data_IF_777523908290
#
_entry.id   IF_777523908290
#
_cell.length_a   1.000
_cell.length_b   1.000
_cell.length_c   1.000
_cell.angle_alpha   90.00
_cell.angle_beta   90.00
_cell.angle_gamma   90.00
#
_symmetry.space_group_name_H-M   'P 1'
#
loop_
_entity.id
_entity.type
_entity.pdbx_description
1 polymer ?
#
# COMPACT_ATOMS: atom_id res chain seq x y z
N UNK A 1 21.38 6.29 -8.01
CA UNK A 1 20.07 7.37 -7.71
C UNK A 1 19.55 6.99 -5.88
N UNK A 2 19.58 8.13 -5.29
CA UNK A 2 19.67 7.83 -3.72
C UNK A 2 18.49 6.70 -3.24
N UNK A 3 19.02 5.99 -2.89
CA UNK A 3 17.83 4.63 -1.98
C UNK A 3 16.98 6.04 -1.38
N UNK A 4 15.56 6.19 -1.48
CA UNK A 4 14.87 6.67 -0.47
C UNK A 4 14.72 6.10 1.00
N UNK A 5 15.47 6.52 1.94
CA UNK A 5 15.37 5.80 3.50
C UNK A 5 13.82 6.34 4.03
N UNK A 6 12.40 6.25 3.22
CA UNK A 6 11.73 6.34 3.28
C UNK A 6 11.06 5.32 5.19
N UNK A 7 10.29 5.55 5.74
CA UNK A 7 10.07 4.84 6.98
C UNK A 7 8.99 4.47 7.17
N UNK A 8 8.08 3.41 7.97
CA UNK A 8 6.77 3.12 8.04
C UNK A 8 6.00 3.67 8.04
N UNK A 9 6.51 5.17 8.71
CA UNK A 9 5.74 6.56 9.01
C UNK A 9 5.23 6.94 7.48
N UNK A 10 6.21 7.23 7.13
CA UNK A 10 5.89 7.64 5.19
C UNK A 10 5.38 6.83 4.71
N UNK A 11 5.31 5.55 4.78
CA UNK A 11 4.68 4.69 3.80
C UNK A 11 3.21 4.44 4.28
N UNK A 12 2.51 4.98 5.62
CA UNK A 12 1.13 5.37 6.35
C UNK A 12 0.79 6.48 5.56
N UNK A 13 1.84 7.71 5.77
CA UNK A 13 1.36 8.74 5.42
C UNK A 13 1.10 9.00 3.58
N UNK A 14 1.40 7.62 2.85
CA UNK A 14 1.30 7.94 1.61
C UNK A 14 0.12 7.15 1.49
N UNK A 15 -0.10 5.65 2.22
CA UNK A 15 -1.55 4.82 2.00
C UNK A 15 -2.64 5.75 2.54
N UNK A 16 -2.30 6.62 3.54
CA UNK A 16 -3.54 7.24 3.82
C UNK A 16 -4.10 8.61 2.88
N UNK A 17 -3.35 9.06 2.72
CA UNK A 17 -3.64 10.06 1.38
C UNK A 17 -4.31 9.41 -0.05
N UNK A 18 -3.84 8.06 -0.18
CA UNK A 18 -4.11 7.40 -1.63
C UNK A 18 -5.66 7.04 -1.52
N UNK A 19 -5.77 6.34 -0.39
CA UNK A 19 -7.04 6.02 0.53
C UNK A 19 -7.74 6.90 0.57
N UNK A 20 -7.61 7.71 1.34
CA UNK A 20 -8.37 8.95 1.40
C UNK A 20 -8.98 9.71 -0.07
N UNK A 21 -8.09 9.81 -0.70
CA UNK A 21 -8.25 10.59 -2.16
C UNK A 21 -9.44 9.75 -2.48
N UNK A 22 -9.53 8.39 -3.16
CA UNK A 22 -10.52 7.38 -3.08
C UNK A 22 -11.76 7.29 -2.56
N UNK A 23 -11.33 7.16 -0.58
CA UNK A 23 -12.45 7.34 -0.37
C UNK A 23 -13.28 8.46 -0.27
N UNK A 24 -13.01 9.91 -0.81
CA UNK A 24 -13.46 10.95 -0.93
C UNK A 24 -13.81 11.94 0.65
N UNK A 25 -12.55 11.46 1.86
CA UNK A 25 -12.57 12.12 2.93
C UNK A 25 -11.05 12.52 3.22
N UNK A 26 -11.01 13.12 4.44
CA UNK A 26 -10.05 13.93 4.57
C UNK A 26 -8.97 12.78 4.98
N UNK A 27 -7.64 13.10 4.76
CA UNK A 27 -6.58 11.83 5.27
C UNK A 27 -6.46 11.73 6.68
N UNK A 28 -7.05 12.89 7.78
CA UNK A 28 -6.94 13.12 9.12
C UNK A 28 -7.94 12.49 9.88
N UNK A 29 -9.10 11.94 8.78
CA UNK A 29 -10.42 11.21 9.19
C UNK A 29 -10.82 9.61 9.37
N UNK A 30 -9.31 9.24 8.24
CA UNK A 30 -9.13 8.06 8.01
C UNK A 30 -8.42 7.86 8.92
N UNK A 31 -9.30 6.42 9.71
CA UNK A 31 -8.59 5.87 10.72
C UNK A 31 -7.63 4.49 10.11
N UNK A 32 -6.32 4.32 10.84
CA UNK A 32 -5.46 3.38 10.27
C UNK A 32 -6.05 1.79 10.54
N UNK A 33 -6.46 1.93 11.63
CA UNK A 33 -7.03 0.79 12.40
C UNK A 33 -8.96 0.29 11.51
N UNK A 34 -8.93 0.91 10.58
CA UNK A 34 -10.20 0.71 10.26
C UNK A 34 -10.03 -0.10 8.78
N UNK A 35 -11.18 -0.80 8.39
CA UNK A 35 -10.75 -1.67 6.84
C UNK A 35 -10.85 -0.44 5.75
N UNK A 36 -10.44 -0.70 4.97
CA UNK A 36 -10.30 0.09 3.51
C UNK A 36 -12.16 0.23 3.18
N UNK A 37 -12.95 -1.12 3.43
CA UNK A 37 -14.14 -1.53 2.93
C UNK A 37 -14.97 -0.58 3.72
N UNK A 38 -14.87 -0.53 5.11
CA UNK A 38 -15.28 0.34 5.90
C UNK A 38 -15.41 1.39 5.41
N UNK A 39 -14.81 2.03 4.34
CA UNK A 39 -14.74 3.20 3.61
C UNK A 39 -15.39 3.42 2.29
N UNK A 40 -15.93 2.31 2.08
CA UNK A 40 -16.17 2.34 0.64
C UNK A 40 -15.39 2.09 -0.39
N UNK A 41 -13.89 1.31 -0.08
CA UNK A 41 -13.24 1.48 -1.34
C UNK A 41 -13.29 -0.06 -2.04
N UNK A 42 -13.76 0.05 -3.28
CA UNK A 42 -14.18 -0.53 -4.31
C UNK A 42 -12.92 -1.07 -5.18
N UNK A 43 -13.01 -2.24 -5.77
CA UNK A 43 -11.97 -2.97 -6.53
C UNK A 43 -11.22 -1.63 -7.28
N UNK A 44 -11.86 -0.73 -7.91
CA UNK A 44 -11.46 -0.04 -8.58
C UNK A 44 -10.33 1.32 -7.77
N UNK A 45 -10.96 1.44 -7.02
CA UNK A 45 -10.10 2.48 -5.94
C UNK A 45 -8.95 1.59 -5.57
N UNK A 46 -9.21 0.32 -5.15
CA UNK A 46 -7.82 -0.79 -4.35
C UNK A 46 -7.03 -0.89 -5.72
N UNK A 47 -7.03 -0.85 -7.08
CA UNK A 47 -6.34 -0.75 -8.19
C UNK A 47 -5.88 0.95 -8.18
N UNK A 48 -6.25 1.78 -8.10
CA UNK A 48 -5.80 3.22 -7.99
C UNK A 48 -4.89 3.41 -6.88
N UNK A 49 -5.23 3.03 -5.75
CA UNK A 49 -4.46 2.88 -4.46
C UNK A 49 -3.09 2.17 -4.66
N UNK A 50 -3.20 1.36 -5.26
CA UNK A 50 -2.09 0.40 -5.48
C UNK A 50 -1.35 0.83 -7.03
N UNK A 51 -1.62 1.66 -7.87
CA UNK A 51 -0.71 2.33 -8.91
C UNK A 51 -0.39 3.52 -8.00
N UNK A 52 -0.69 4.24 -6.95
CA UNK A 52 -0.21 5.55 -6.51
C UNK A 52 1.13 4.79 -5.14
N UNK A 53 0.58 3.83 -4.64
CA UNK A 53 1.81 3.34 -3.61
C UNK A 53 3.24 2.82 -5.02
N UNK A 54 3.31 1.98 -5.61
CA UNK A 54 3.83 1.76 -6.46
C UNK A 54 4.89 2.74 -7.18
N UNK A 55 4.50 4.04 -7.41
CA UNK A 55 4.92 5.03 -7.93
C UNK A 55 5.80 5.79 -6.34
N UNK A 56 4.98 5.98 -5.47
CA UNK A 56 5.56 6.26 -4.49
C UNK A 56 6.62 5.79 -3.92
N UNK A 57 6.50 4.43 -3.79
CA UNK A 57 7.68 3.41 -2.99
C UNK A 57 8.43 2.93 -4.26
N UNK A 58 8.22 2.90 -5.63
CA UNK A 58 9.27 2.40 -6.17
C UNK A 58 9.24 1.39 -6.20
N UNK A 59 7.78 0.62 -6.18
CA UNK A 59 7.70 -0.89 -6.09
C UNK A 59 7.09 -1.13 -7.78
N UNK A 60 7.22 -2.78 -8.21
CA UNK A 60 7.31 -2.94 -9.66
C UNK A 60 5.83 -3.76 -9.54
N UNK A 61 5.35 -4.17 -8.59
CA UNK A 61 4.06 -5.01 -8.49
C UNK A 61 3.86 -5.02 -6.89
N UNK A 62 3.16 -4.07 -6.12
CA UNK A 62 2.34 -3.72 -4.93
C UNK A 62 0.80 -4.56 -5.45
N UNK A 63 0.77 -5.63 -4.73
CA UNK A 63 -0.27 -6.64 -4.69
C UNK A 63 -1.45 -6.19 -4.01
N UNK A 64 -2.28 -5.35 -5.26
CA UNK A 64 -3.92 -5.23 -4.93
C UNK A 64 -4.25 -6.54 -3.86
N UNK A 65 -3.89 -7.21 -3.92
CA UNK A 65 -4.18 -8.58 -3.10
C UNK A 65 -3.98 -8.41 -2.09
N UNK A 66 -2.79 -7.42 -1.77
CA UNK A 66 -2.07 -6.98 -0.62
C UNK A 66 -3.18 -6.28 0.26
N UNK A 67 -3.88 -5.46 -0.66
CA UNK A 67 -4.84 -4.72 0.09
C UNK A 67 -6.02 -5.67 0.47
N UNK A 68 -6.33 -6.91 -0.02
CA UNK A 68 -7.30 -7.70 0.68
C UNK A 68 -6.62 -8.38 1.59
N UNK A 69 -5.62 -8.73 1.73
CA UNK A 69 -5.24 -10.01 2.94
C UNK A 69 -4.82 -9.14 3.97
N UNK A 70 -4.52 -8.00 4.04
CA UNK A 70 -4.29 -6.56 4.51
C UNK A 70 -5.03 -5.07 4.62
N UNK A 71 -6.14 -5.33 4.99
CA UNK A 71 -7.31 -4.17 4.26
C UNK A 71 -6.90 -2.93 5.34
N UNK A 72 -6.22 -2.71 6.07
CA UNK A 72 -5.73 -1.52 7.15
C UNK A 72 -4.74 -1.18 6.89
N UNK A 73 -4.33 -0.21 6.70
CA UNK A 73 -3.51 1.06 6.72
C UNK A 73 -1.83 0.29 7.21
N UNK A 74 -2.16 -0.01 8.99
CA UNK A 74 -1.10 -0.30 9.63
C UNK A 74 -0.68 -1.76 9.41
N UNK A 75 -1.23 -2.65 8.76
CA UNK A 75 -0.99 -4.05 8.60
C UNK A 75 -0.41 -3.85 7.01
N UNK A 76 -1.02 -3.12 6.21
CA UNK A 76 -0.34 -2.66 4.63
C UNK A 76 0.75 -2.11 4.62
N UNK A 77 0.85 -1.41 5.56
CA UNK A 77 2.33 -0.11 5.50
C UNK A 77 3.34 -1.16 5.87
N UNK A 78 2.90 -2.16 7.36
CA UNK A 78 4.09 -3.42 7.77
C UNK A 78 4.77 -4.13 6.64
N UNK A 79 3.90 -4.52 5.21
CA UNK A 79 4.16 -5.42 4.47
C UNK A 79 5.00 -5.24 3.23
N UNK A 80 4.40 -3.65 2.98
CA UNK A 80 5.33 -2.73 2.34
C UNK A 80 6.37 -2.41 2.50
N UNK A 81 6.50 -2.23 4.18
CA UNK A 81 7.65 -1.85 4.22
C UNK A 81 9.17 -3.17 4.72
N UNK A 82 8.29 -4.45 4.99
CA UNK A 82 8.82 -5.68 4.57
C UNK A 82 9.50 -5.46 3.57
N UNK A 83 8.44 -5.50 2.28
CA UNK A 83 8.48 -5.73 1.00
C UNK A 83 10.02 -4.52 0.20
N UNK A 84 10.11 -3.70 0.82
CA UNK A 84 11.01 -2.65 0.50
C UNK A 84 12.55 -3.02 0.95
N UNK A 85 12.43 -3.24 2.56
CA UNK A 85 13.29 -3.78 3.07
C UNK A 85 14.21 -5.56 3.17
N UNK A 86 12.92 -6.30 2.52
CA UNK A 86 13.24 -7.42 2.42
C UNK A 86 13.86 -7.36 0.57
N UNK A 87 15.32 -7.62 0.70
CA UNK A 87 15.99 -8.24 -0.28
C UNK A 87 15.60 -9.20 -0.70
N UNK A 88 14.89 -9.05 -2.39
CA UNK A 88 14.42 -9.55 -3.08
C UNK A 88 14.57 -11.15 -2.96
N UNK A 89 14.06 -12.01 -2.45
CA UNK A 89 14.08 -13.43 -2.39
C UNK A 89 13.74 -13.95 -3.64
N UNK A 90 14.67 -13.85 -4.57
CA UNK A 90 14.75 -14.74 -6.12
C UNK A 90 13.91 -15.96 -5.90
N UNK A 91 12.70 -15.77 -5.83
CA UNK A 91 11.92 -16.68 -6.09
C UNK A 91 11.61 -17.38 -7.22
N UNK A 92 12.72 -17.28 -7.99
CA UNK A 92 12.64 -17.97 -9.21
C UNK A 92 11.45 -19.32 -9.32
N UNK A 93 10.53 -19.45 -10.47
CA UNK A 93 10.53 -21.06 -10.50
C UNK A 93 8.75 -21.36 -10.63
N UNK A 94 8.12 -21.34 -11.54
CA UNK A 94 8.22 -22.11 -12.63
C UNK A 94 6.87 -22.11 -13.60
N UNK A 95 7.15 -21.82 -14.95
CA UNK A 95 6.52 -21.45 -15.97
C UNK A 95 4.61 -22.16 -16.09
N UNK A 96 4.01 -21.49 -16.69
CA UNK A 96 3.29 -21.97 -17.77
C UNK A 96 2.72 -20.43 -19.04
#
# INVERSE_FOLDING_TARGET
MSTKNMTIDDVKDVLVKAVAAEAGISPAELETDQPFTSYGLDSMAALSVGMEIEDACGLSDPPVDLLWDHPTVDTLAEALWKLMNAEPVSAATDGQ
#
